data_IF_346309236425
#
_entry.id   IF_346309236425
#
_cell.length_a   1.000
_cell.length_b   1.000
_cell.length_c   1.000
_cell.angle_alpha   90.00
_cell.angle_beta   90.00
_cell.angle_gamma   90.00
#
_symmetry.space_group_name_H-M   'P 1'
#
loop_
_entity.id
_entity.type
_entity.pdbx_description
1 polymer ?
#
# COMPACT_ATOMS: atom_id res chain seq x y z
N UNK A 1 -25.15 -7.44 -0.29
CA UNK A 1 -23.73 -6.74 -0.43
C UNK A 1 -23.85 -6.59 -2.49
N UNK A 2 -24.55 -6.45 -3.19
CA UNK A 2 -24.59 -5.95 -4.71
C UNK A 2 -25.17 -4.48 -4.95
N UNK A 3 -25.04 -3.53 -3.88
CA UNK A 3 -25.41 -2.66 -4.17
C UNK A 3 -24.86 -1.15 -4.91
N UNK A 4 -23.38 -2.06 -4.59
CA UNK A 4 -22.66 -0.79 -4.90
C UNK A 4 -22.84 -0.10 -6.31
N UNK A 5 -22.59 -1.24 -7.26
CA UNK A 5 -22.44 -0.72 -8.25
C UNK A 5 -23.48 -0.05 -9.30
N UNK A 6 -24.63 -0.05 -8.52
CA UNK A 6 -25.95 0.62 -8.98
C UNK A 6 -25.87 1.81 -9.60
N UNK A 7 -24.66 2.61 -9.83
CA UNK A 7 -25.21 4.03 -10.52
C UNK A 7 -25.22 3.64 -12.31
N UNK A 8 -26.70 4.39 -12.79
CA UNK A 8 -27.07 4.45 -13.97
C UNK A 8 -26.27 4.79 -14.95
N UNK A 9 -25.10 6.14 -14.51
CA UNK A 9 -23.82 6.34 -14.95
C UNK A 9 -22.81 5.71 -15.04
N UNK A 10 -22.55 4.54 -14.56
CA UNK A 10 -21.89 3.28 -14.79
C UNK A 10 -22.03 2.36 -15.89
N UNK A 11 -23.00 2.04 -15.85
CA UNK A 11 -24.05 0.76 -16.70
C UNK A 11 -23.33 1.16 -18.41
N UNK A 12 -23.60 1.97 -18.67
CA UNK A 12 -22.64 2.88 -20.17
C UNK A 12 -21.47 2.03 -20.13
N UNK A 13 -20.76 2.07 -19.51
CA UNK A 13 -19.08 1.70 -19.12
C UNK A 13 -18.59 0.54 -18.96
N UNK A 14 -19.79 -0.10 -17.78
CA UNK A 14 -19.65 -1.26 -17.53
C UNK A 14 -19.91 -2.60 -18.91
N UNK A 15 -21.14 -1.87 -19.19
CA UNK A 15 -21.73 -2.92 -20.96
C UNK A 15 -20.35 -2.43 -21.83
N UNK A 16 -19.91 -1.35 -21.96
CA UNK A 16 -18.92 -1.46 -23.11
C UNK A 16 -18.10 -2.18 -22.63
N UNK A 17 -17.42 -2.39 -21.31
CA UNK A 17 -15.94 -3.07 -21.22
C UNK A 17 -16.49 -4.82 -21.46
N UNK A 18 -17.87 -4.96 -20.76
CA UNK A 18 -17.93 -6.69 -21.43
C UNK A 18 -18.31 -6.60 -23.17
N UNK A 19 -18.73 -6.00 -23.81
CA UNK A 19 -19.04 -6.79 -25.19
C UNK A 19 -17.35 -6.00 -25.73
N UNK A 20 -16.21 -5.57 -24.89
CA UNK A 20 -14.55 -5.63 -25.54
C UNK A 20 -13.98 -6.62 -25.03
N UNK A 21 -14.39 -7.38 -23.98
CA UNK A 21 -13.53 -8.67 -23.25
C UNK A 21 -13.55 -9.87 -24.30
N UNK A 22 -12.70 -10.53 -24.59
CA UNK A 22 -12.83 -11.94 -25.46
C UNK A 22 -13.03 -12.97 -24.51
N UNK A 23 -12.88 -12.93 -23.21
CA UNK A 23 -13.57 -13.61 -22.27
C UNK A 23 -13.46 -12.98 -20.83
N UNK A 24 -14.36 -13.95 -20.08
CA UNK A 24 -14.57 -13.38 -18.59
C UNK A 24 -13.12 -12.87 -17.75
N UNK A 25 -13.70 -11.59 -17.41
CA UNK A 25 -12.42 -11.21 -16.01
C UNK A 25 -12.38 -12.14 -14.73
N UNK A 26 -11.18 -12.72 -14.40
CA UNK A 26 -11.01 -13.65 -13.14
C UNK A 26 -10.18 -13.41 -12.51
N UNK A 27 -10.07 -13.03 -11.14
CA UNK A 27 -9.11 -12.89 -10.56
C UNK A 27 -8.91 -13.87 -10.26
N UNK A 28 -6.78 -13.68 -10.29
CA UNK A 28 -5.97 -14.50 -9.98
C UNK A 28 -5.29 -13.48 -8.75
N UNK A 29 -5.16 -14.26 -7.53
CA UNK A 29 -4.12 -13.67 -6.24
C UNK A 29 -3.16 -14.05 -5.57
N UNK A 30 -2.25 -13.19 -5.82
CA UNK A 30 -0.81 -13.70 -5.21
C UNK A 30 -0.67 -12.71 -3.80
N UNK A 31 -0.37 -13.41 -2.65
CA UNK A 31 0.39 -12.94 -1.47
C UNK A 31 1.49 -12.77 -0.96
N UNK A 32 2.20 -12.00 -0.47
CA UNK A 32 3.29 -12.09 0.12
C UNK A 32 3.66 -12.83 1.27
N UNK A 33 5.09 -13.68 0.81
CA UNK A 33 5.68 -15.22 0.97
C UNK A 33 4.83 -16.39 0.04
N UNK A 34 4.13 -16.29 -0.74
CA UNK A 34 4.06 -16.97 -1.75
C UNK A 34 4.53 -17.30 -2.88
N UNK A 35 4.86 -18.39 -3.49
CA UNK A 35 5.77 -18.66 -4.86
C UNK A 35 5.32 -17.63 -6.03
N UNK A 36 5.83 -17.07 -6.73
CA UNK A 36 5.22 -16.24 -7.66
C UNK A 36 4.86 -17.47 -8.91
N UNK A 37 3.41 -17.21 -9.34
CA UNK A 37 2.80 -18.49 -10.13
C UNK A 37 1.97 -17.87 -11.39
N UNK A 38 2.35 -18.29 -12.73
CA UNK A 38 1.38 -17.14 -13.35
C UNK A 38 0.18 -18.04 -13.44
N UNK A 39 -1.05 -17.44 -13.50
CA UNK A 39 -2.20 -17.73 -13.79
C UNK A 39 -2.27 -18.64 -15.52
N UNK A 40 -3.00 -19.03 -15.45
CA UNK A 40 -3.45 -20.21 -16.62
C UNK A 40 -3.79 -19.69 -18.19
N UNK A 41 -2.49 -19.64 -18.82
CA UNK A 41 -2.59 -18.89 -20.04
C UNK A 41 -3.30 -19.71 -21.21
N UNK A 42 -4.63 -20.46 -20.93
CA UNK A 42 -5.48 -21.34 -21.51
C UNK A 42 -7.09 -20.46 -22.34
N UNK A 43 -6.10 -19.14 -22.71
CA UNK A 43 -7.25 -18.69 -23.14
C UNK A 43 -9.18 -18.26 -22.66
N UNK A 44 -9.70 -19.19 -21.92
CA UNK A 44 -10.58 -19.54 -21.36
C UNK A 44 -10.81 -18.04 -20.21
N UNK A 45 -10.25 -17.24 -19.77
CA UNK A 45 -10.39 -16.12 -18.85
C UNK A 45 -9.26 -15.06 -19.09
N UNK A 46 -9.80 -13.38 -19.04
CA UNK A 46 -9.00 -12.46 -18.74
C UNK A 46 -8.55 -12.17 -17.42
N UNK A 47 -7.15 -13.10 -16.98
CA UNK A 47 -6.73 -12.96 -15.64
C UNK A 47 -6.39 -12.01 -15.36
N UNK A 48 -6.86 -11.22 -14.09
CA UNK A 48 -6.82 -9.51 -13.13
C UNK A 48 -5.55 -10.50 -12.22
N UNK A 49 -4.18 -9.83 -12.12
CA UNK A 49 -3.47 -10.68 -11.35
C UNK A 49 -3.49 -9.64 -10.39
N UNK A 50 -4.00 -10.03 -9.18
CA UNK A 50 -5.01 -8.64 -7.48
C UNK A 50 -3.44 -9.23 -6.82
N UNK A 51 -2.67 -8.30 -6.59
CA UNK A 51 -1.01 -8.72 -5.74
C UNK A 51 -2.01 -7.63 -4.31
N UNK A 52 -1.54 -8.79 -3.09
CA UNK A 52 -1.81 -8.58 -1.52
C UNK A 52 -0.24 -8.00 -1.00
N UNK A 53 -0.33 -6.97 -0.26
CA UNK A 53 1.07 -6.98 0.68
C UNK A 53 1.33 -7.64 1.37
N UNK A 54 -0.17 -8.25 2.22
CA UNK A 54 -0.43 -9.15 3.52
C UNK A 54 -0.71 -10.73 2.76
N UNK A 55 0.19 -11.71 3.78
CA UNK A 55 0.44 -12.87 3.75
C UNK A 55 -0.61 -13.21 3.62
N UNK A 56 -1.38 -14.56 2.92
CA UNK A 56 -2.08 -15.33 3.62
C UNK A 56 -1.98 -16.22 5.20
N UNK A 57 -2.87 -16.02 6.26
CA UNK A 57 -2.63 -16.74 7.25
C UNK A 57 -3.83 -17.43 7.72
N UNK A 58 -3.90 -18.55 7.91
CA UNK A 58 -4.44 -19.37 7.99
C UNK A 58 -5.36 -18.93 9.45
N UNK A 59 -6.93 -18.59 9.55
CA UNK A 59 -7.22 -17.86 10.71
C UNK A 59 -7.20 -18.82 12.10
N UNK A 60 -7.26 -20.54 12.31
CA UNK A 60 -6.79 -21.26 13.25
C UNK A 60 -5.51 -20.72 13.92
N UNK A 61 -4.45 -21.20 12.68
CA UNK A 61 -3.47 -20.67 12.72
C UNK A 61 -3.02 -19.51 13.60
N UNK A 62 -3.70 -18.12 13.11
CA UNK A 62 -3.41 -16.82 13.46
C UNK A 62 -3.95 -16.83 14.90
N UNK A 63 -4.45 -17.76 15.78
CA UNK A 63 -5.44 -17.65 16.69
C UNK A 63 -4.75 -18.35 17.99
N UNK A 64 -3.95 -19.15 17.69
CA UNK A 64 -2.37 -20.00 18.50
C UNK A 64 -1.40 -19.16 18.36
N UNK A 65 -1.04 -18.21 17.69
CA UNK A 65 -0.13 -17.13 17.98
C UNK A 65 -0.37 -15.91 18.52
N UNK A 66 -1.24 -15.13 18.29
CA UNK A 66 -1.52 -14.30 19.11
C UNK A 66 -2.94 -14.25 19.76
N UNK A 67 -3.29 -13.28 20.42
CA UNK A 67 -4.66 -12.61 21.41
C UNK A 67 -5.41 -12.35 21.11
N UNK A 68 -5.45 -11.28 19.31
CA UNK A 68 -6.04 -11.03 18.29
C UNK A 68 -6.47 -12.05 17.11
N UNK A 69 -7.55 -12.19 15.90
CA UNK A 69 -7.77 -12.09 15.20
C UNK A 69 -7.17 -11.47 13.66
N UNK A 70 -6.39 -11.63 12.61
CA UNK A 70 -6.29 -10.83 11.52
C UNK A 70 -7.53 -11.65 10.84
N UNK A 71 -7.75 -10.38 10.21
CA UNK A 71 -9.10 -10.70 9.34
C UNK A 71 -8.37 -10.37 8.01
N UNK A 72 -8.19 -11.58 7.05
CA UNK A 72 -7.76 -10.62 5.76
C UNK A 72 -8.41 -9.96 4.82
N UNK A 73 -7.85 -9.03 4.37
CA UNK A 73 -8.39 -7.69 4.03
C UNK A 73 -8.93 -6.76 4.87
N UNK A 74 -9.12 -6.89 6.44
CA UNK A 74 -8.74 -5.66 7.24
C UNK A 74 -7.66 -5.34 7.43
N UNK A 75 -7.31 -4.60 6.41
CA UNK A 75 -6.34 -2.97 6.65
C UNK A 75 -6.90 -2.47 8.10
N UNK A 76 -5.81 -2.31 8.50
CA UNK A 76 -6.20 -1.65 9.96
C UNK A 76 -5.83 -0.16 9.35
N UNK A 77 -7.45 0.56 8.99
CA UNK A 77 -7.73 1.76 8.56
C UNK A 77 -7.44 2.84 9.54
N UNK A 78 -6.77 2.58 11.05
CA UNK A 78 -6.14 3.87 11.26
C UNK A 78 -5.04 4.09 11.15
N UNK A 79 -5.13 5.14 9.98
CA UNK A 79 -4.31 6.09 9.27
C UNK A 79 -3.03 6.86 10.28
N UNK A 80 -2.78 5.64 11.37
CA UNK A 80 -1.82 5.95 12.16
C UNK A 80 -0.31 6.09 12.09
N UNK A 81 -0.39 4.73 10.39
CA UNK A 81 0.92 5.07 9.84
C UNK A 81 1.35 6.27 9.25
N UNK A 82 0.31 7.37 8.93
CA UNK A 82 0.80 8.97 8.42
C UNK A 82 1.08 9.75 9.38
N UNK A 83 0.25 9.48 11.03
CA UNK A 83 0.79 10.13 12.20
C UNK A 83 -0.06 11.64 11.93
N UNK A 84 -0.52 12.03 11.15
CA UNK A 84 -1.33 13.34 10.70
C UNK A 84 -0.67 14.03 9.68
N UNK A 85 0.33 13.52 8.91
CA UNK A 85 0.45 13.75 7.90
C UNK A 85 0.11 14.26 6.43
N UNK A 86 -0.32 14.83 5.85
CA UNK A 86 -1.19 15.10 4.77
C UNK A 86 0.02 14.02 3.64
N UNK A 87 -1.24 13.80 2.99
CA UNK A 87 0.06 13.27 1.39
C UNK A 87 0.81 13.55 0.81
N UNK A 88 0.64 15.16 0.71
CA UNK A 88 1.57 15.88 0.20
C UNK A 88 3.08 15.94 0.96
N UNK A 89 3.19 15.88 2.63
CA UNK A 89 4.09 16.13 3.06
C UNK A 89 4.61 14.72 3.48
N UNK A 90 3.91 13.53 3.23
CA UNK A 90 4.68 12.48 3.75
C UNK A 90 5.33 12.17 2.35
N UNK A 91 5.04 12.63 0.97
CA UNK A 91 5.90 12.21 0.06
C UNK A 91 7.19 13.19 0.07
N UNK A 92 7.50 14.64 0.58
CA UNK A 92 8.39 15.09 0.27
C UNK A 92 9.48 14.77 1.40
N UNK A 93 8.68 13.94 2.70
CA UNK A 93 9.86 13.60 3.52
C UNK A 93 9.80 11.78 3.53
N UNK A 94 9.36 10.65 2.77
CA UNK A 94 9.05 9.77 2.70
C UNK A 94 9.97 8.92 2.41
N UNK A 95 11.47 9.19 2.02
CA UNK A 95 13.12 8.95 2.21
C UNK A 95 13.26 9.15 3.46
N UNK A 96 13.42 9.86 4.42
CA UNK A 96 13.52 10.19 5.45
C UNK A 96 12.95 9.20 6.64
N UNK A 97 11.43 9.26 6.48
CA UNK A 97 10.66 8.66 7.27
C UNK A 97 10.56 6.95 7.53
N UNK A 98 11.48 7.01 6.12
CA UNK A 98 11.88 4.90 5.74
C UNK A 98 13.09 4.67 6.08
N UNK A 99 13.58 5.15 6.37
CA UNK A 99 15.52 5.32 7.17
C UNK A 99 15.14 5.37 8.37
N UNK A 100 14.07 6.35 9.29
CA UNK A 100 14.02 6.14 10.59
C UNK A 100 13.75 4.85 10.57
N UNK A 101 12.48 4.43 10.46
CA UNK A 101 12.01 3.58 10.29
C UNK A 101 12.76 2.20 10.21
N UNK A 102 14.13 2.03 9.43
CA UNK A 102 14.98 1.22 9.25
C UNK A 102 15.94 1.05 10.22
N UNK A 103 16.74 2.08 10.67
CA UNK A 103 17.93 2.34 11.77
C UNK A 103 16.96 2.57 13.15
N UNK A 104 15.79 2.93 13.49
CA UNK A 104 15.87 2.94 14.81
C UNK A 104 14.64 2.26 15.47
N UNK A 105 14.94 2.17 16.99
CA UNK A 105 13.67 1.74 17.79
C UNK A 105 12.18 2.31 17.49
N UNK A 106 11.20 1.72 17.85
CA UNK A 106 9.59 2.39 17.74
C UNK A 106 10.08 3.81 19.04
N UNK A 107 10.18 3.47 19.99
CA UNK A 107 10.30 4.73 20.81
C UNK A 107 11.51 5.94 20.11
N UNK A 108 12.11 5.70 19.83
CA UNK A 108 13.39 6.80 19.05
C UNK A 108 12.50 7.41 17.53
N UNK A 109 12.01 6.54 16.83
CA UNK A 109 11.15 6.78 15.31
C UNK A 109 9.86 7.63 15.66
N UNK A 110 9.27 7.84 16.92
CA UNK A 110 8.97 8.36 17.25
C UNK A 110 8.68 9.55 17.78
N UNK A 111 9.92 9.96 18.81
CA UNK A 111 10.06 11.31 18.89
C UNK A 111 11.37 12.00 17.87
N UNK A 112 11.20 11.51 16.65
CA UNK A 112 12.30 12.08 15.68
C UNK A 112 10.83 12.80 14.72
N UNK A 113 9.96 11.65 14.31
CA UNK A 113 8.75 11.97 13.88
C UNK A 113 8.04 13.44 14.55
N UNK A 114 7.96 13.37 15.72
CA UNK A 114 7.45 14.36 16.75
C UNK A 114 8.06 15.41 16.38
N UNK A 115 9.65 15.48 16.51
CA UNK A 115 10.43 16.45 16.28
C UNK A 115 10.73 16.97 14.50
N UNK A 116 10.27 16.27 13.99
CA UNK A 116 9.74 16.96 12.24
C UNK A 116 8.82 17.53 12.36
N UNK A 117 7.51 17.16 13.04
CA UNK A 117 6.65 17.88 12.47
C UNK A 117 6.07 19.03 13.33
N UNK A 118 6.87 19.04 14.41
CA UNK A 118 6.97 20.62 15.45
C UNK A 118 8.18 21.28 14.98
N UNK A 119 8.88 20.79 13.74
CA UNK A 119 10.23 21.72 13.49
C UNK A 119 10.06 22.51 12.24
N UNK A 120 8.80 22.36 11.89
CA UNK A 120 8.44 23.16 10.55
C UNK A 120 8.30 24.80 10.75
N UNK A 121 9.47 25.74 10.35
CA UNK A 121 9.52 27.30 9.88
C UNK A 121 10.74 27.23 8.66
N UNK A 122 10.36 26.76 7.79
CA UNK A 122 11.92 27.26 6.40
C UNK A 122 13.01 26.14 6.62
N UNK A 123 12.27 25.28 6.39
CA UNK A 123 13.61 24.68 5.39
C UNK A 123 15.22 25.55 5.42
N UNK A 124 16.23 24.66 6.49
CA UNK A 124 17.33 24.86 6.40
C UNK A 124 18.43 23.72 5.95
N UNK A 125 18.55 23.85 4.89
CA UNK A 125 19.35 22.27 4.89
C UNK A 125 20.67 22.43 5.01
N UNK A 126 21.19 22.01 6.51
CA UNK A 126 22.69 21.54 6.97
C UNK A 126 22.91 20.64 7.85
N UNK A 127 22.13 20.14 8.49
CA UNK A 127 22.15 19.40 10.05
C UNK A 127 21.40 18.04 10.17
N UNK A 128 21.70 17.37 8.94
CA UNK A 128 20.84 15.79 9.65
C UNK A 128 22.57 14.94 9.37
N UNK A 129 22.06 14.00 10.09
CA UNK A 129 23.61 12.82 9.77
C UNK A 129 23.33 12.33 8.50
N UNK A 130 22.16 12.20 7.88
CA UNK A 130 22.61 11.42 6.71
C UNK A 130 21.90 12.76 5.64
N UNK A 131 22.87 13.04 4.67
CA UNK A 131 22.86 13.86 3.20
C UNK A 131 21.57 13.48 2.81
N UNK A 132 20.81 14.74 2.23
CA UNK A 132 19.71 14.11 1.53
C UNK A 132 20.49 14.13 0.01
N UNK A 133 20.45 13.15 -0.49
CA UNK A 133 20.67 12.40 -1.96
C UNK A 133 20.07 13.90 -2.70
N UNK A 134 20.50 14.62 -3.77
CA UNK A 134 20.31 15.26 -4.38
C UNK A 134 19.15 14.57 -5.33
N UNK A 135 18.33 15.02 -6.03
CA UNK A 135 17.40 14.71 -6.81
C UNK A 135 18.11 14.12 -8.01
N UNK A 136 17.51 13.09 -8.78
CA UNK A 136 17.93 12.96 -10.28
C UNK A 136 17.88 13.90 -11.08
N UNK A 137 18.91 14.31 -11.45
CA UNK A 137 18.83 15.31 -12.42
C UNK A 137 18.05 14.98 -13.89
N UNK A 138 17.06 15.36 -14.88
CA UNK A 138 15.78 14.86 -15.27
C UNK A 138 17.15 14.49 -16.65
N UNK A 139 17.14 13.29 -17.28
CA UNK A 139 18.07 12.70 -18.09
C UNK A 139 17.14 13.63 -19.58
N UNK A 140 17.98 14.40 -20.43
CA UNK A 140 17.24 14.95 -21.55
C UNK A 140 17.84 14.04 -22.64
#
# INVERSE_FOLDING_TARGET
>A
AVSAFSSPALLPIVDRLVQTLPAPLVPFWLAAGEPLVAPPLDGKACWIVCLSASRVIDAETARETHSWTYIQGAGDDEENWARKLRAQQWWRCADRVLRIAEFFSHEEAEEELEAFQQGEPGMTATNAPFGCPSAPQHLS
#
